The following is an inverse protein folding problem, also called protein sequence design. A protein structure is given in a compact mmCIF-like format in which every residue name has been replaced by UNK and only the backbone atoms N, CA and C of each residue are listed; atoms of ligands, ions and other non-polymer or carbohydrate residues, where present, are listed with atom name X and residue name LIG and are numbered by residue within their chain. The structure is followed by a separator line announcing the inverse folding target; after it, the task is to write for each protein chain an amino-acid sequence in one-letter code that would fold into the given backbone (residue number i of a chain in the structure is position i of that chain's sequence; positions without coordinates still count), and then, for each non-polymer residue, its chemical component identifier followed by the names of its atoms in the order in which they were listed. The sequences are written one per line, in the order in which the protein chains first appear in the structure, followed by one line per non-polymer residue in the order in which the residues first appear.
data_IF_487240535864
#
_entry.id   IF_487240535864
#
_cell.length_a   1.000
_cell.length_b   1.000
_cell.length_c   1.000
_cell.angle_alpha   90.00
_cell.angle_beta   90.00
_cell.angle_gamma   90.00
#
_symmetry.space_group_name_H-M   'P 1'
#
loop_
_entity.id
_entity.type
_entity.pdbx_description
1 polymer ?
#
# COMPACT_ATOMS: atom_id res chain seq x y z
N UNK A 1 -22.34 -21.76 -9.89
CA UNK A 1 -22.51 -21.80 -8.54
C UNK A 1 -21.76 -21.09 -8.11
N UNK A 2 -22.24 -19.32 -7.79
CA UNK A 2 -21.17 -18.85 -7.09
C UNK A 2 -20.36 -19.30 -5.68
N UNK A 3 -19.20 -19.35 -5.40
CA UNK A 3 -18.49 -20.13 -3.94
C UNK A 3 -18.68 -19.17 -2.81
N UNK A 4 -19.22 -19.90 -2.23
CA UNK A 4 -19.27 -19.02 -0.98
C UNK A 4 -18.04 -18.48 -0.33
N UNK A 5 -17.73 -17.54 -0.50
CA UNK A 5 -16.37 -17.05 0.00
C UNK A 5 -16.46 -17.21 1.72
N UNK A 6 -16.14 -17.32 2.70
CA UNK A 6 -16.41 -17.48 3.51
C UNK A 6 -15.64 -16.66 4.78
N UNK A 7 -16.49 -15.78 5.57
CA UNK A 7 -16.37 -14.29 5.94
C UNK A 7 -15.27 -14.74 6.65
N UNK A 8 -14.24 -13.07 6.85
CA UNK A 8 -12.95 -13.45 7.26
C UNK A 8 -12.69 -12.67 8.22
N UNK A 9 -14.14 -12.31 9.03
CA UNK A 9 -13.94 -11.05 10.61
C UNK A 9 -12.91 -11.84 11.08
N UNK A 10 -12.27 -10.55 11.79
CA UNK A 10 -11.23 -10.96 13.03
C UNK A 10 -11.72 -11.77 14.43
N UNK A 11 -11.26 -12.20 14.84
CA UNK A 11 -11.55 -13.16 16.18
C UNK A 11 -11.60 -11.81 17.17
N UNK A 12 -12.01 -11.98 18.31
CA UNK A 12 -11.45 -10.93 19.91
C UNK A 12 -9.95 -11.14 20.02
N UNK A 13 -9.74 -11.98 20.05
CA UNK A 13 -8.07 -12.30 20.16
C UNK A 13 -7.52 -11.29 19.24
N UNK A 14 -7.77 -11.28 17.88
CA UNK A 14 -6.93 -10.53 16.65
C UNK A 14 -7.05 -9.46 16.75
N UNK A 15 -9.00 -8.68 17.71
CA UNK A 15 -9.32 -7.09 17.60
C UNK A 15 -8.01 -7.21 18.74
N UNK A 16 -8.08 -7.58 19.48
CA UNK A 16 -7.39 -7.28 20.61
C UNK A 16 -5.76 -6.97 20.43
N UNK A 17 -5.36 -7.85 19.85
CA UNK A 17 -3.64 -7.98 19.56
C UNK A 17 -3.30 -6.56 19.02
N UNK A 18 -4.73 -6.24 17.82
CA UNK A 18 -4.51 -4.90 16.86
C UNK A 18 -4.58 -3.68 18.05
N UNK A 19 -5.18 -3.42 18.80
CA UNK A 19 -5.53 -2.64 20.12
C UNK A 19 -4.86 -2.53 20.46
N UNK A 20 -3.83 -3.45 21.07
CA UNK A 20 -2.44 -3.41 21.74
C UNK A 20 -1.60 -3.05 21.00
N UNK A 21 -1.20 -4.04 19.93
CA UNK A 21 0.17 -3.38 18.94
C UNK A 21 0.42 -2.12 17.80
N UNK A 22 -1.06 -2.14 17.52
CA UNK A 22 -1.10 -1.19 16.51
C UNK A 22 -1.28 -1.60 15.03
N UNK A 23 -0.65 -2.90 14.96
CA UNK A 23 -0.82 -3.63 13.65
C UNK A 23 -0.94 -5.08 14.08
N UNK A 24 -1.53 -5.93 12.98
CA UNK A 24 -2.04 -7.14 12.79
C UNK A 24 -1.44 -8.12 11.46
N UNK A 25 -1.15 -8.95 11.51
CA UNK A 25 -0.82 -9.52 10.48
C UNK A 25 -1.81 -10.70 9.84
N UNK A 26 -2.56 -10.74 9.33
CA UNK A 26 -3.60 -11.68 8.72
C UNK A 26 -3.13 -12.66 7.48
N UNK A 27 -2.90 -14.03 7.87
CA UNK A 27 -2.57 -14.76 6.91
C UNK A 27 -3.55 -15.68 5.72
N UNK A 28 -3.54 -15.56 4.65
CA UNK A 28 -4.17 -16.19 3.44
C UNK A 28 -5.44 -15.77 3.15
N UNK A 29 -5.11 -14.17 3.57
CA UNK A 29 -6.64 -12.88 3.39
C UNK A 29 -6.98 -13.31 2.02
N UNK A 30 -6.62 -13.40 0.70
CA UNK A 30 -6.51 -13.31 -0.52
C UNK A 30 -6.06 -14.21 -1.43
N UNK A 31 -6.89 -15.16 -2.46
CA UNK A 31 -6.32 -16.19 -2.61
C UNK A 31 -5.14 -15.29 -3.43
N UNK A 32 -3.98 -16.23 -3.86
CA UNK A 32 -2.91 -15.39 -4.64
C UNK A 32 -3.60 -15.62 -6.60
N UNK A 33 -5.01 -16.20 -6.78
CA UNK A 33 -5.34 -15.87 -7.94
C UNK A 33 -6.55 -15.05 -8.38
N UNK A 34 -6.40 -13.91 -7.58
CA UNK A 34 -7.60 -12.97 -6.95
C UNK A 34 -6.88 -11.33 -7.12
N UNK A 35 -5.04 -11.92 -7.19
CA UNK A 35 -4.39 -10.53 -7.44
C UNK A 35 -3.64 -10.69 -8.56
N UNK A 36 -3.79 -11.58 -9.18
CA UNK A 36 -3.18 -11.85 -11.25
C UNK A 36 -4.17 -10.44 -11.58
N UNK A 37 -5.10 -10.34 -11.73
CA UNK A 37 -5.41 -9.11 -12.49
C UNK A 37 -4.70 -7.76 -12.01
N UNK A 38 -4.41 -7.31 -10.99
CA UNK A 38 -3.13 -6.53 -10.61
C UNK A 38 -2.01 -7.06 -11.04
N UNK A 39 -2.00 -8.01 -10.85
CA UNK A 39 -0.09 -8.03 -11.14
C UNK A 39 -0.07 -7.82 -13.06
N UNK A 40 -1.36 -8.34 -13.68
CA UNK A 40 -1.60 -7.87 -14.84
C UNK A 40 -1.78 -6.84 -15.42
N UNK A 41 -2.30 -6.20 -14.69
CA UNK A 41 -2.22 -4.17 -14.72
C UNK A 41 -0.56 -3.77 -14.91
N UNK A 42 -0.19 -4.17 -13.46
CA UNK A 42 1.60 -3.73 -13.52
C UNK A 42 2.04 -3.93 -14.71
N UNK A 43 2.48 -4.97 -14.72
CA UNK A 43 3.21 -6.00 -16.09
C UNK A 43 2.60 -5.45 -17.48
N UNK A 44 1.30 -5.16 -17.87
CA UNK A 44 1.22 -4.02 -18.76
C UNK A 44 1.49 -2.22 -18.62
N UNK A 45 1.67 -1.92 -17.36
CA UNK A 45 2.29 -0.74 -17.29
C UNK A 45 4.07 -1.22 -17.79
N UNK A 46 4.70 -1.74 -16.96
CA UNK A 46 5.86 -2.19 -17.59
C UNK A 46 6.05 -2.42 -19.08
N UNK A 47 5.35 -2.92 -19.22
CA UNK A 47 5.08 -2.88 -21.38
C UNK A 47 5.12 -1.74 -21.71
N UNK A 48 4.30 -1.03 -21.60
CA UNK A 48 4.09 0.22 -21.83
C UNK A 48 5.36 0.97 -21.62
N UNK A 49 6.09 0.89 -20.80
CA UNK A 49 6.92 1.77 -20.58
C UNK A 49 8.29 1.38 -21.04
N UNK A 50 8.61 0.23 -20.94
CA UNK A 50 10.11 -0.83 -21.71
C UNK A 50 9.64 -0.48 -23.44
N UNK A 51 8.43 -0.35 -23.89
CA UNK A 51 8.34 -0.15 -25.26
C UNK A 51 8.52 1.49 -25.88
N UNK A 52 8.10 2.31 -25.02
CA UNK A 52 8.28 3.83 -24.65
C UNK A 52 9.83 3.96 -24.62
N UNK A 53 10.79 3.44 -23.73
CA UNK A 53 12.45 3.30 -23.71
C UNK A 53 12.65 2.85 -24.62
N UNK A 54 12.30 1.58 -25.42
CA UNK A 54 13.03 1.38 -26.59
C UNK A 54 12.98 2.10 -27.88
N UNK A 55 11.68 2.66 -28.14
CA UNK A 55 11.57 3.47 -29.30
C UNK A 55 12.31 4.93 -29.35
N UNK A 56 12.54 5.44 -27.73
CA UNK A 56 13.40 6.46 -27.52
C UNK A 56 14.84 5.54 -27.81
N UNK A 57 15.46 4.67 -27.83
CA UNK A 57 16.70 4.30 -28.16
C UNK A 57 17.42 4.31 -26.97
N UNK A 58 16.73 4.44 -25.94
CA UNK A 58 17.43 4.46 -24.84
C UNK A 58 17.60 2.79 -23.81
N UNK A 59 16.94 1.93 -24.59
CA UNK A 59 17.20 0.51 -24.26
C UNK A 59 17.14 -0.70 -25.38
N UNK A 60 17.72 -1.47 -25.69
CA UNK A 60 17.76 -2.58 -26.98
C UNK A 60 17.31 -3.83 -26.59
N UNK A 61 16.59 -3.99 -25.66
CA UNK A 61 16.38 -5.49 -25.47
C UNK A 61 14.84 -5.14 -24.43
N UNK A 62 13.78 -5.67 -24.48
CA UNK A 62 12.28 -5.38 -23.52
C UNK A 62 12.37 -6.21 -22.67
N UNK A 63 13.22 -7.28 -22.81
CA UNK A 63 12.74 -8.45 -21.85
C UNK A 63 11.88 -9.30 -21.15
N UNK A 64 10.95 -9.69 -22.67
CA UNK A 64 9.75 -9.76 -22.41
C UNK A 64 10.05 -11.23 -21.94
N UNK A 65 10.94 -11.89 -21.73
CA UNK A 65 11.00 -13.38 -21.64
C UNK A 65 11.35 -13.68 -20.03
N UNK A 66 11.68 -12.30 -18.95
CA UNK A 66 12.40 -12.16 -17.81
C UNK A 66 10.93 -12.26 -16.87
N UNK A 67 10.70 -13.31 -15.78
CA UNK A 67 10.25 -13.40 -14.76
C UNK A 67 9.34 -11.65 -14.53
N UNK A 68 8.56 -11.56 -13.75
CA UNK A 68 7.93 -10.47 -13.54
C UNK A 68 8.06 -9.49 -12.38
N UNK A 69 9.35 -10.38 -11.61
CA UNK A 69 10.18 -9.95 -10.25
C UNK A 69 11.30 -9.54 -11.00
N UNK A 70 12.15 -9.97 -12.02
CA UNK A 70 13.12 -9.20 -12.24
C UNK A 70 13.26 -8.10 -13.25
N UNK A 71 11.62 -8.60 -14.24
CA UNK A 71 11.90 -7.53 -15.35
C UNK A 71 12.13 -6.20 -15.75
N UNK A 72 11.79 -5.49 -15.04
CA UNK A 72 11.37 -3.73 -14.64
C UNK A 72 13.03 -3.60 -14.30
N UNK A 73 13.77 -4.24 -13.37
CA UNK A 73 15.19 -3.83 -12.97
C UNK A 73 15.90 -4.13 -14.05
N UNK A 74 15.94 -5.58 -14.69
CA UNK A 74 16.62 -5.42 -16.22
C UNK A 74 16.32 -4.59 -17.20
N UNK A 75 15.27 -3.94 -17.47
CA UNK A 75 15.09 -2.99 -18.30
C UNK A 75 16.24 -1.38 -17.72
N UNK A 76 15.43 -1.58 -16.33
CA UNK A 76 16.37 -0.50 -15.70
C UNK A 76 18.21 0.00 -15.62
N UNK A 77 18.33 -1.80 -15.88
CA UNK A 77 20.04 -1.56 -16.02
C UNK A 77 20.71 -1.48 -17.24
N UNK A 78 19.94 -1.83 -18.22
CA UNK A 78 20.76 -1.08 -19.63
C UNK A 78 20.94 0.10 -20.02
N UNK A 79 20.59 1.27 -19.14
CA UNK A 79 20.42 2.76 -19.56
C UNK A 79 21.09 3.45 -18.02
N UNK A 80 21.20 2.46 -16.79
CA UNK A 80 21.18 2.94 -15.63
C UNK A 80 20.57 3.94 -15.07
N UNK A 81 19.02 3.82 -15.48
CA UNK A 81 18.04 4.37 -15.34
C UNK A 81 17.88 4.13 -13.66
N UNK A 82 17.64 5.31 -12.79
CA UNK A 82 17.00 5.21 -11.61
C UNK A 82 15.49 4.66 -11.85
N UNK A 83 14.79 4.59 -10.30
CA UNK A 83 13.34 4.09 -10.78
C UNK A 83 12.80 5.50 -10.68
N UNK A 84 12.51 6.04 -11.95
CA UNK A 84 12.10 7.43 -12.01
C UNK A 84 10.16 7.49 -12.70
N UNK A 85 10.31 6.22 -12.15
CA UNK A 85 8.73 5.41 -11.95
C UNK A 85 7.33 6.60 -11.51
N UNK A 86 7.48 7.37 -11.19
CA UNK A 86 6.77 8.51 -10.81
C UNK A 86 5.32 8.63 -11.51
N UNK A 87 4.48 7.43 -11.33
CA UNK A 87 3.06 7.60 -12.29
C UNK A 87 2.12 6.40 -11.77
N UNK A 88 3.17 5.27 -11.06
CA UNK A 88 2.70 4.33 -10.53
C UNK A 88 0.95 4.35 -10.37
N UNK A 89 0.61 4.99 -9.41
CA UNK A 89 -0.47 5.28 -9.15
C UNK A 89 -1.51 5.51 -10.33
N UNK A 90 -0.91 6.43 -11.12
CA UNK A 90 -2.31 6.79 -12.35
C UNK A 90 -1.98 5.72 -13.56
N UNK A 91 -0.83 5.34 -12.81
CA UNK A 91 -0.97 4.04 -14.45
C UNK A 91 -1.68 2.74 -13.72
N UNK A 92 -1.97 2.67 -13.01
CA UNK A 92 -2.13 1.42 -12.18
C UNK A 92 -3.57 1.31 -11.77
N UNK A 93 -4.58 2.50 -12.33
CA UNK A 93 -5.66 2.66 -11.96
C UNK A 93 -6.68 1.60 -12.66
N UNK A 94 -7.05 1.09 -11.95
CA UNK A 94 -8.09 -0.40 -13.22
C UNK A 94 -8.97 -0.42 -12.41
N UNK A 95 -10.25 -1.31 -13.37
CA UNK A 95 -10.89 -2.29 -12.31
C UNK A 95 -10.41 -3.29 -11.37
N UNK A 96 -9.39 -3.80 -11.98
CA UNK A 96 -9.00 -5.01 -11.44
C UNK A 96 -8.01 -4.64 -9.51
N UNK A 97 -7.67 -3.36 -9.75
CA UNK A 97 -7.09 -2.40 -8.75
C UNK A 97 -8.52 -2.20 -7.31
N UNK A 98 -9.81 -1.88 -8.32
CA UNK A 98 -10.50 -1.19 -7.45
C UNK A 98 -11.61 -2.55 -7.44
N UNK A 99 -11.42 -3.92 -7.56
CA UNK A 99 -12.07 -5.35 -7.22
C UNK A 99 -11.05 -5.74 -5.99
N UNK A 100 -9.33 -5.34 -5.98
CA UNK A 100 -9.13 -5.32 -4.74
C UNK A 100 -9.38 -4.73 -3.58
N UNK A 101 -9.39 -3.10 -3.62
CA UNK A 101 -9.90 -2.42 -2.72
C UNK A 101 -11.31 -2.96 -2.47
N UNK A 102 -12.05 -3.60 -3.20
CA UNK A 102 -13.36 -3.85 -2.64
C UNK A 102 -13.48 -5.28 -2.23
N UNK A 103 -12.35 -5.98 -2.38
CA UNK A 103 -12.65 -7.33 -2.27
C UNK A 103 -12.81 -7.58 -1.06
N UNK A 104 -14.18 -8.65 -1.26
CA UNK A 104 -15.02 -9.17 0.28
C UNK A 104 -14.47 -9.40 1.43
N UNK A 105 -12.85 -10.16 1.51
CA UNK A 105 -11.99 -10.47 2.15
C UNK A 105 -11.06 -9.91 3.21
N UNK A 106 -10.74 -8.88 2.18
CA UNK A 106 -10.16 -7.28 2.77
C UNK A 106 -10.96 -6.17 3.80
N UNK A 107 -12.52 -6.34 3.00
CA UNK A 107 -13.21 -5.54 3.71
C UNK A 107 -13.85 -6.12 4.90
N UNK A 108 -13.56 -7.57 5.31
CA UNK A 108 -14.16 -8.36 6.16
C UNK A 108 -13.28 -7.97 7.48
N UNK A 109 -12.16 -8.23 7.15
CA UNK A 109 -10.67 -7.89 7.93
C UNK A 109 -10.61 -6.01 8.56
N UNK A 110 -10.85 -5.22 7.84
CA UNK A 110 -11.27 -3.98 8.04
C UNK A 110 -12.63 -3.38 8.81
N UNK A 111 -13.78 -3.87 8.46
CA UNK A 111 -14.82 -4.08 9.19
C UNK A 111 -14.54 -4.23 10.42
N UNK A 112 -14.02 -5.46 10.42
CA UNK A 112 -13.74 -5.75 12.77
C UNK A 112 -13.33 -4.84 13.19
N UNK A 113 -12.81 -3.99 12.18
CA UNK A 113 -12.19 -2.68 13.13
C UNK A 113 -12.79 -1.33 13.13
N UNK A 114 -13.73 -1.72 12.19
CA UNK A 114 -14.71 -0.01 11.48
C UNK A 114 -16.48 -0.18 11.64
N UNK A 115 -16.43 -1.45 12.77
CA UNK A 115 -18.10 -2.17 12.76
C UNK A 115 -18.66 -1.90 11.17
N UNK A 116 -18.07 -2.63 10.70
CA UNK A 116 -18.55 -2.75 8.83
C UNK A 116 -19.26 -1.59 8.24
N UNK A 117 -18.56 -0.94 8.43
CA UNK A 117 -18.76 0.91 8.19
C UNK A 117 -17.85 1.46 7.41
N UNK A 118 -17.32 1.21 6.38
CA UNK A 118 -16.22 1.39 5.78
C UNK A 118 -16.07 2.31 4.58
N UNK A 119 -14.91 3.39 4.50
CA UNK A 119 -14.62 4.12 3.45
C UNK A 119 -13.54 3.90 3.13
N UNK A 120 -13.44 3.96 2.08
CA UNK A 120 -11.92 4.27 1.69
C UNK A 120 -11.42 5.34 1.46
N UNK A 121 -10.31 5.70 1.34
CA UNK A 121 -9.56 7.10 1.62
C UNK A 121 -9.21 7.59 0.52
N UNK A 122 -9.21 6.76 -0.73
CA UNK A 122 -8.56 7.70 -1.93
C UNK A 122 -7.40 7.42 -2.06
N UNK A 123 -6.48 6.98 -1.21
CA UNK A 123 -4.94 6.77 -0.87
C UNK A 123 -4.73 5.11 -1.55
N UNK A 124 -3.52 4.99 -2.27
CA UNK A 124 -3.63 3.64 -2.80
C UNK A 124 -2.11 3.50 -3.37
N UNK A 125 -1.17 2.83 -3.26
CA UNK A 125 0.09 2.84 -4.09
C UNK A 125 0.30 1.02 -4.20
N UNK A 126 1.13 0.89 -5.73
CA UNK A 126 1.69 0.04 -5.69
C UNK A 126 3.08 0.39 -6.01
N UNK A 127 3.75 -0.58 -4.93
CA UNK A 127 5.28 0.07 -4.81
C UNK A 127 6.47 -1.51 -5.63
N UNK A 128 7.13 -1.06 -6.56
CA UNK A 128 8.12 -1.59 -6.55
C UNK A 128 9.45 -1.12 -6.34
N UNK A 129 10.34 -1.93 -4.98
CA UNK A 129 10.90 -1.83 -3.78
C UNK A 129 12.65 -2.53 -5.31
N UNK A 130 13.03 -1.81 -5.73
CA UNK A 130 14.31 -2.73 -6.42
C UNK A 130 15.60 -3.04 -5.81
N UNK A 131 16.07 -4.08 -6.35
CA UNK A 131 17.60 -4.40 -5.85
C UNK A 131 18.37 -3.32 -5.07
N UNK A 132 18.71 -3.16 -3.94
CA UNK A 132 19.25 -2.39 -3.22
C UNK A 132 19.46 -0.53 -3.59
N UNK A 133 18.63 -0.24 -3.98
CA UNK A 133 17.63 0.85 -3.88
C UNK A 133 17.74 1.65 -2.77
N UNK A 134 18.12 2.74 -2.34
CA UNK A 134 17.66 3.66 -1.07
C UNK A 134 16.35 4.41 -1.42
N UNK A 135 16.11 4.78 -2.07
CA UNK A 135 14.93 6.26 -2.72
C UNK A 135 13.68 5.73 -1.97
N UNK A 136 13.50 4.05 -2.13
CA UNK A 136 11.98 3.48 -1.88
C UNK A 136 12.37 3.00 -0.15
N UNK A 137 13.43 2.80 0.70
CA UNK A 137 13.32 2.63 1.40
C UNK A 137 13.16 3.52 2.35
N UNK A 138 12.29 3.41 2.95
CA UNK A 138 11.08 4.41 3.70
C UNK A 138 11.75 4.25 4.97
N UNK A 139 12.18 4.91 6.18
CA UNK A 139 13.07 5.73 7.23
C UNK A 139 11.32 5.08 7.91
N UNK A 140 11.72 5.06 9.73
CA UNK A 140 10.55 4.75 10.41
C UNK A 140 10.27 6.42 10.50
N UNK A 141 8.55 6.08 11.14
CA UNK A 141 7.66 6.81 10.15
C UNK A 141 6.27 6.52 10.72
N UNK A 142 5.37 7.83 11.29
CA UNK A 142 3.89 7.53 11.16
C UNK A 142 3.48 7.86 10.05
N UNK A 143 1.89 7.04 9.15
CA UNK A 143 1.33 7.76 8.67
C UNK A 143 0.79 9.15 8.28
N UNK A 144 0.45 9.18 9.59
CA UNK A 144 -0.56 10.45 10.19
C UNK A 144 0.74 11.88 9.69
N UNK A 145 2.08 11.63 9.87
CA UNK A 145 3.09 12.39 10.06
C UNK A 145 2.66 13.57 8.30
N UNK A 146 2.32 12.45 7.29
CA UNK A 146 1.99 12.43 5.93
C UNK A 146 0.60 12.85 5.23
N UNK A 147 -0.22 12.71 6.16
CA UNK A 147 -1.80 13.03 6.87
C UNK A 147 -1.75 14.18 7.31
N UNK A 148 -1.98 15.08 7.12
CA UNK A 148 -2.18 15.89 8.03
C UNK A 148 -3.74 16.30 8.98
N UNK A 149 -3.62 16.42 10.21
CA UNK A 149 -5.31 16.38 10.63
C UNK A 149 -5.92 14.96 11.02
N UNK A 150 -5.55 13.71 10.35
CA UNK A 150 -5.68 12.55 10.89
C UNK A 150 -5.30 11.98 12.54
N UNK A 151 -4.42 12.36 12.74
CA UNK A 151 -4.07 11.63 14.18
C UNK A 151 -5.03 11.94 15.58
N UNK A 152 -6.35 12.81 15.27
CA UNK A 152 -7.09 12.21 16.09
C UNK A 152 -8.38 10.76 15.83
N UNK A 153 -8.16 10.54 14.51
CA UNK A 153 -9.06 9.95 14.15
C UNK A 153 -8.20 7.77 13.90
N UNK A 154 -8.81 7.30 13.87
CA UNK A 154 -8.20 5.93 13.27
C UNK A 154 -8.46 5.82 12.16
N UNK A 155 -7.14 5.70 11.36
CA UNK A 155 -7.25 5.44 9.72
C UNK A 155 -6.49 4.08 9.92
N UNK A 156 -6.59 3.17 8.85
CA UNK A 156 -6.29 1.64 8.79
C UNK A 156 -5.39 1.70 7.58
N UNK A 157 -4.29 1.27 7.30
CA UNK A 157 -3.31 0.72 6.23
C UNK A 157 -3.18 -0.24 6.19
N UNK A 158 -3.89 -0.63 5.01
CA UNK A 158 -3.91 -2.75 4.22
C UNK A 158 -3.00 -2.43 3.39
N UNK A 159 -1.59 -3.38 4.04
CA UNK A 159 -0.34 -3.80 3.19
C UNK A 159 -0.23 -5.16 2.52
N UNK A 160 -0.09 -5.20 1.72
CA UNK A 160 0.13 -6.86 1.02
C UNK A 160 1.00 -6.98 -0.09
N UNK A 161 1.45 -7.77 0.19
CA UNK A 161 3.20 -8.25 -0.76
C UNK A 161 1.84 -9.26 -1.91
N UNK A 162 2.95 -8.03 -3.06
CA UNK A 162 2.64 -9.56 -4.45
C UNK A 162 3.35 -10.55 -4.69
N UNK A 163 4.53 -10.94 -3.84
CA UNK A 163 5.86 -11.38 -3.64
C UNK A 163 6.21 -12.04 -2.17
N UNK A 164 6.48 -12.89 -2.11
CA UNK A 164 6.89 -13.60 -0.59
C UNK A 164 7.65 -12.39 -0.33
N UNK A 165 7.85 -12.31 1.42
CA UNK A 165 8.95 -10.93 1.56
C UNK A 165 9.04 -11.54 2.98
N UNK A 166 10.57 -11.55 3.05
CA UNK A 166 11.28 -11.52 4.29
C UNK A 166 12.47 -10.02 4.61
N UNK A 167 13.17 -10.31 5.19
CA UNK A 167 14.28 -9.30 5.92
C UNK A 167 14.88 -9.01 4.32
N UNK A 168 15.22 -10.17 3.93
CA UNK A 168 16.30 -10.18 2.64
C UNK A 168 15.60 -9.43 1.79
N UNK A 169 14.73 -8.80 0.84
CA UNK A 169 13.82 -8.56 0.01
C UNK A 169 12.87 -6.98 0.55
N UNK A 170 13.37 -6.32 1.56
CA UNK A 170 13.16 -5.04 1.75
C UNK A 170 11.61 -5.18 2.58
N UNK A 171 11.18 -6.09 3.23
CA UNK A 171 10.17 -5.86 4.02
C UNK A 171 9.80 -4.95 5.23
N UNK A 172 8.78 -4.86 5.73
CA UNK A 172 8.16 -3.79 6.66
C UNK A 172 8.63 -4.46 7.93
N UNK A 173 8.87 -3.42 8.91
CA UNK A 173 9.25 -3.35 10.19
C UNK A 173 8.16 -2.66 10.95
N UNK A 174 7.97 -3.03 12.45
CA UNK A 174 7.42 -2.50 13.61
C UNK A 174 7.97 -2.20 14.44
N UNK A 175 7.13 -0.84 15.14
CA UNK A 175 7.43 -0.79 16.41
C UNK A 175 5.90 -0.88 17.17
N UNK A 176 5.79 -2.48 17.81
CA UNK A 176 4.88 -2.56 18.88
C UNK A 176 4.54 -1.12 19.97
N UNK A 177 2.95 -1.24 20.10
CA UNK A 177 2.44 -0.16 20.91
C UNK A 177 2.66 1.27 21.08
N UNK A 178 3.75 1.33 19.42
CA UNK A 178 4.04 2.63 19.59
C UNK A 178 3.05 4.04 19.22
N UNK A 179 1.85 3.08 18.31
CA UNK A 179 0.32 3.97 18.59
C UNK A 179 -0.11 4.83 19.81
N UNK A 180 0.20 4.31 20.39
CA UNK A 180 -0.63 4.89 21.81
C UNK A 180 0.03 5.77 22.36
N UNK A 181 1.69 6.51 21.94
CA UNK A 181 2.34 7.52 21.98
C UNK A 181 1.89 8.66 21.07
N UNK A 182 1.15 8.71 20.31
CA UNK A 182 0.33 9.86 19.73
C UNK A 182 1.25 9.99 17.99
N UNK A 183 1.02 10.88 17.43
CA UNK A 183 1.75 11.44 16.63
C UNK A 183 2.89 12.40 16.95
N UNK A 184 4.65 11.89 16.58
CA UNK A 184 5.54 12.39 17.25
C UNK A 184 5.81 13.70 16.21
N UNK A 185 6.55 14.76 16.58
CA UNK A 185 6.99 15.34 15.92
C UNK A 185 8.05 14.67 14.58
N UNK A 186 7.84 15.18 13.63
CA UNK A 186 8.62 14.56 12.38
C UNK A 186 9.06 16.05 11.54
N UNK A 187 10.48 15.44 11.10
CA UNK A 187 11.04 16.21 9.94
C UNK A 187 11.41 15.81 8.34
N UNK A 188 11.26 16.69 7.18
CA UNK A 188 11.62 16.19 6.06
C UNK A 188 12.86 15.77 6.43
N UNK A 189 13.81 14.31 5.37
CA UNK A 189 15.36 14.17 5.35
C UNK A 189 16.02 14.96 3.78
N UNK A 190 16.66 15.94 4.05
CA UNK A 190 17.34 16.91 3.45
C UNK A 190 17.62 15.78 1.90
N UNK A 191 17.07 16.32 0.96
CA UNK A 191 17.38 16.07 -0.49
C UNK A 191 16.63 14.95 -0.86
N UNK A 192 15.04 14.68 0.02
CA UNK A 192 14.55 13.38 0.21
C UNK A 192 12.95 13.68 0.40
N UNK A 193 11.84 12.90 -0.36
CA UNK A 193 10.87 13.03 -0.10
C UNK A 193 10.08 12.27 1.35
N UNK A 194 10.95 11.83 1.95
CA UNK A 194 10.42 11.24 3.07
C UNK A 194 10.35 12.20 4.33
N UNK A 195 10.42 11.82 5.55
CA UNK A 195 9.43 12.54 6.24
C UNK A 195 10.48 11.32 7.78
N UNK A 196 11.02 11.72 8.68
CA UNK A 196 11.44 10.65 9.61
C UNK A 196 11.16 11.37 11.19
N UNK A 197 10.76 10.68 12.25
CA UNK A 197 10.81 11.56 13.40
C UNK A 197 12.03 12.24 14.07
N UNK A 198 11.38 13.45 14.95
CA UNK A 198 12.93 13.69 14.74
C UNK A 198 14.12 13.02 16.48
N UNK A 199 13.35 12.40 16.64
CA UNK A 199 14.25 11.14 17.29
C UNK A 199 13.79 9.64 16.94
N UNK A 200 14.96 8.66 16.93
CA UNK A 200 14.63 7.48 16.36
C UNK A 200 14.00 6.84 17.42
N UNK A 201 12.69 6.52 16.97
CA UNK A 201 11.97 5.92 17.62
C UNK A 201 12.45 3.92 18.40
N UNK A 202 13.39 3.68 18.05
CA UNK A 202 13.31 2.28 18.44
C UNK A 202 14.90 2.48 19.32
N UNK A 203 15.33 3.64 19.56
CA UNK A 203 15.78 4.01 20.45
C UNK A 203 15.63 3.48 22.12
N UNK A 204 16.55 2.19 22.72
CA UNK A 204 16.09 1.68 24.04
C UNK A 204 14.32 0.78 23.63
N UNK A 205 14.13 0.65 22.53
CA UNK A 205 13.06 -0.49 21.98
C UNK A 205 13.70 -1.81 21.92
N UNK A 206 13.77 -3.01 22.81
CA UNK A 206 13.92 -4.16 22.68
C UNK A 206 12.91 -5.11 21.60
N UNK A 207 12.47 -4.39 21.12
CA UNK A 207 11.04 -5.20 20.62
C UNK A 207 10.59 -4.36 19.00
N UNK A 208 11.87 -4.87 18.47
CA UNK A 208 11.56 -4.74 16.83
C UNK A 208 10.78 -6.05 15.75
N UNK A 209 9.71 -5.79 15.77
CA UNK A 209 9.37 -6.65 14.69
C UNK A 209 9.30 -6.78 13.31
N UNK A 210 10.19 -7.57 12.81
CA UNK A 210 10.34 -7.71 11.40
C UNK A 210 9.47 -9.13 10.41
N UNK A 211 8.25 -8.37 9.38
CA UNK A 211 7.54 -9.54 8.93
C UNK A 211 8.09 -10.34 7.98
N UNK A 212 7.51 -11.44 8.47
CA UNK A 212 7.47 -12.39 6.76
C UNK A 212 6.38 -12.71 6.79
N UNK A 213 5.68 -12.43 5.36
CA UNK A 213 4.55 -12.53 4.83
C UNK A 213 4.48 -13.37 3.16
N UNK A 214 3.41 -14.18 2.80
CA UNK A 214 3.33 -14.97 1.54
C UNK A 214 2.41 -14.12 1.28
N UNK A 215 2.20 -14.03 -0.53
CA UNK A 215 1.34 -14.10 -1.41
C UNK A 215 0.29 -14.57 -0.77
N UNK A 216 -0.90 -13.13 -0.63
CA UNK A 216 -2.13 -13.58 -0.32
C UNK A 216 -2.33 -13.10 1.37
N UNK A 217 -1.12 -12.73 2.44
CA UNK A 217 -1.09 -12.62 3.26
C UNK A 217 -1.55 -10.93 3.32
N UNK A 218 -2.11 -10.17 4.10
CA UNK A 218 -1.87 -8.44 4.19
C UNK A 218 -1.63 -8.44 6.22
N UNK A 219 -0.83 -7.19 6.38
CA UNK A 219 -0.62 -6.81 7.39
C UNK A 219 -1.66 -5.73 7.74
N UNK A 220 -2.77 -5.34 8.59
CA UNK A 220 -3.51 -4.14 8.82
C UNK A 220 -2.61 -3.24 9.94
N UNK A 221 -3.11 -2.15 9.72
CA UNK A 221 -1.88 -1.19 11.10
C UNK A 221 -2.55 0.18 11.11
N UNK A 222 -2.77 0.39 12.04
CA UNK A 222 -3.06 1.91 12.44
C UNK A 222 -2.15 3.00 12.06
N UNK A 223 -3.04 4.46 11.81
CA UNK A 223 -1.93 5.25 10.89
C UNK A 223 -0.94 5.94 11.82
N UNK A 224 -0.77 5.80 13.23
CA UNK A 224 -0.03 6.30 14.43
C UNK A 224 1.44 5.47 14.92
N UNK A 225 1.34 3.93 14.30
CA UNK A 225 1.67 2.80 14.55
C UNK A 225 3.60 3.44 14.17
N UNK A 226 4.58 3.30 14.31
CA UNK A 226 5.52 3.23 13.63
C UNK A 226 6.10 2.20 13.51
N UNK A 227 6.50 2.30 11.92
CA UNK A 227 6.73 1.50 10.86
C UNK A 227 8.26 1.73 9.94
N UNK A 228 8.60 1.07 9.50
CA UNK A 228 9.60 1.64 8.68
C UNK A 228 10.02 0.39 7.08
N UNK A 229 10.29 0.69 6.01
CA UNK A 229 10.57 -0.65 4.96
C UNK A 229 12.27 -0.74 5.56
N UNK A 230 12.61 -2.35 4.89
CA UNK A 230 14.16 -2.80 4.94
C UNK A 230 14.38 -2.32 3.41
N UNK A 231 16.01 -2.64 2.98
CA UNK A 231 16.34 -2.31 2.05
C UNK A 231 16.28 -3.64 1.49
N UNK A 232 15.74 -3.64 -0.27
CA UNK A 232 16.12 -5.08 -0.70
C UNK A 232 17.24 -5.31 -1.18
N UNK A 233 17.76 -6.93 -0.82
CA UNK A 233 19.33 -7.05 -1.13
C UNK A 233 19.32 -8.62 -2.27
N UNK A 234 18.20 -8.14 -2.38
CA UNK A 234 17.67 -9.67 -3.15
C UNK A 234 17.74 -9.28 -4.67
N UNK A 235 18.46 -9.99 -5.55
CA UNK A 235 18.46 -9.55 -7.38
C UNK A 235 16.62 -9.59 -7.94
N UNK A 236 15.54 -9.65 -7.17
CA UNK A 236 14.39 -9.55 -7.57
C UNK A 236 13.71 -7.63 -7.07
N UNK A 237 12.54 -7.73 -7.92
CA UNK A 237 12.00 -6.53 -7.40
C UNK A 237 10.96 -7.36 -6.15
N UNK A 238 11.13 -6.22 -5.17
CA UNK A 238 9.69 -6.75 -4.41
C UNK A 238 8.74 -5.63 -4.46
N UNK A 239 7.60 -6.32 -4.75
CA UNK A 239 6.66 -5.41 -5.52
C UNK A 239 5.49 -5.71 -4.36
N UNK A 240 5.19 -4.91 -3.81
CA UNK A 240 3.86 -4.59 -2.94
C UNK A 240 2.06 -3.07 -3.21
N UNK A 241 1.48 -4.00 -2.73
CA UNK A 241 0.04 -3.10 -2.69
C UNK A 241 -0.42 -2.10 -1.32
N UNK A 242 -0.64 -1.02 -0.98
CA UNK A 242 -1.71 -0.86 0.45
C UNK A 242 -2.57 0.33 -0.33
N UNK A 243 -3.34 0.09 0.75
CA UNK A 243 -4.39 1.10 0.62
C UNK A 243 -4.85 1.47 2.12
N UNK A 244 -5.87 2.80 1.93
CA UNK A 244 -6.46 3.44 2.83
C UNK A 244 -7.58 3.54 3.47
N UNK A 245 -7.53 2.88 4.77
CA UNK A 245 -9.53 3.23 5.36
C UNK A 245 -9.66 3.44 6.31
N UNK A 246 -10.99 3.96 6.64
CA UNK A 246 -11.23 4.22 8.23
C UNK A 246 -12.95 4.15 7.71
N UNK A 247 -13.94 4.03 9.47
CA UNK A 247 -14.91 3.92 9.65
C UNK A 247 -15.63 5.46 8.59
N UNK A 248 -16.50 5.00 8.30
CA UNK A 248 -17.29 6.27 7.18
C UNK A 248 -17.67 7.16 8.16
N UNK A 249 -17.50 8.94 7.62
CA UNK A 249 -17.75 10.09 8.24
C UNK A 249 -16.77 10.55 9.02
N UNK A 250 -15.53 9.49 9.08
CA UNK A 250 -14.29 9.93 9.77
C UNK A 250 -13.54 10.88 8.85
N UNK A 251 -13.31 12.31 9.54
CA UNK A 251 -12.41 12.88 8.78
C UNK A 251 -11.23 12.69 8.57
N UNK A 252 -11.38 13.27 6.79
CA UNK A 252 -10.00 12.66 5.81
C UNK A 252 -8.71 13.93 6.39
N UNK A 253 -9.21 14.91 7.04
CA UNK A 253 -8.58 15.68 6.99
C UNK A 253 -8.01 16.49 5.52
N UNK A 254 -6.76 16.68 5.40
CA UNK A 254 -6.57 17.23 4.26
C UNK A 254 -5.89 16.64 3.27
N UNK A 255 -6.59 15.47 2.68
CA UNK A 255 -5.98 14.37 2.20
C UNK A 255 -5.59 14.86 0.89
N UNK A 256 -4.59 14.98 -0.14
CA UNK A 256 -4.75 15.40 -1.09
C UNK A 256 -5.98 13.83 -2.49
N UNK A 257 -5.25 12.97 -1.79
CA UNK A 257 -6.49 12.29 -2.47
C UNK A 257 -8.22 11.77 -2.21
N UNK A 258 -8.56 12.65 -1.76
CA UNK A 258 -9.82 12.70 -0.88
C UNK A 258 -11.04 12.69 -1.96
N UNK A 259 -10.33 13.78 -3.58
CA UNK A 259 -11.15 13.62 -4.17
C UNK A 259 -11.97 11.99 -4.47
N UNK A 260 -11.27 11.07 -5.00
CA UNK A 260 -11.25 9.66 -4.92
C UNK A 260 -11.73 9.22 -3.76
N UNK A 261 -11.85 9.27 -2.84
CA UNK A 261 -12.48 8.68 -1.81
C UNK A 261 -14.06 8.25 -1.67
N UNK A 262 -14.42 6.79 -0.93
CA UNK A 262 -16.03 6.89 -1.30
C UNK A 262 -16.01 5.56 -0.59
N UNK A 263 -17.15 5.63 0.18
CA UNK A 263 -17.88 4.46 0.69
C UNK A 263 -17.52 2.98 -0.33
N UNK A 264 -17.01 2.36 0.55
CA UNK A 264 -17.06 0.69 0.14
C UNK A 264 -17.52 -0.36 0.59
N UNK A 265 -17.84 0.02 1.74
CA UNK A 265 -19.36 -0.90 2.23
C UNK A 265 -19.76 -0.30 3.58
N UNK A 266 -21.08 -0.61 3.81
CA UNK A 266 -22.12 0.10 4.67
C UNK A 266 -23.27 -0.27 4.84
N UNK A 267 -23.72 -1.29 6.21
CA UNK A 267 -25.17 -1.89 6.30
C UNK A 267 -26.21 0.06 6.53
N UNK A 268 -25.61 1.27 7.18
CA UNK A 268 -26.58 1.84 7.51
C UNK A 268 -26.94 3.07 6.28
N UNK A 269 -26.07 2.79 5.57
CA UNK A 269 -26.52 3.53 3.66
C UNK A 269 -25.89 2.82 2.88
N UNK A 270 -26.54 1.73 2.67
CA UNK A 270 -26.03 0.41 1.17
C UNK A 270 -26.14 1.48 -0.21
N UNK A 271 -26.83 2.49 -0.07
CA UNK A 271 -26.84 3.39 -1.52
C UNK A 271 -25.80 4.12 -1.45
N UNK A 272 -24.91 4.51 -0.93
CA UNK A 272 -23.66 5.02 -0.86
C UNK A 272 -22.66 4.47 -1.07
N UNK A 273 -22.46 3.43 -1.17
CA UNK A 273 -21.96 2.42 -1.64
C UNK A 273 -20.79 2.48 -3.20
N UNK A 274 -20.18 2.52 -3.52
CA UNK A 274 -19.58 2.84 -4.35
C UNK A 274 -19.43 1.69 -5.45
N UNK A 275 -19.79 1.86 -6.90
CA UNK A 275 -19.45 0.71 -7.78
C UNK A 275 -17.87 1.67 -7.98
N UNK A 276 -17.73 0.49 -9.31
CA UNK A 276 -16.23 1.13 -10.23
C UNK A 276 -16.86 2.15 -11.11
N UNK A 277 -17.83 2.26 -11.80
CA UNK A 277 -18.04 3.10 -12.50
C UNK A 277 -18.24 4.84 -11.94
N UNK A 278 -18.75 4.59 -10.22
CA UNK A 278 -18.93 6.12 -9.78
C UNK A 278 -17.01 6.16 -9.45
N UNK A 279 -16.08 5.20 -9.22
CA UNK A 279 -14.92 5.49 -8.77
C UNK A 279 -14.31 6.00 -9.75
N UNK A 280 -14.46 5.34 -11.19
CA UNK A 280 -13.64 5.81 -12.34
C UNK A 280 -14.02 7.42 -12.65
N UNK A 281 -15.37 7.89 -12.46
CA UNK A 281 -15.89 9.24 -12.49
C UNK A 281 -15.19 9.70 -11.91
N UNK A 282 -15.06 9.70 -10.28
CA UNK A 282 -14.54 10.42 -9.36
C UNK A 282 -12.93 10.95 -9.93
N UNK A 283 -12.06 9.47 -10.38
CA UNK A 283 -10.98 9.77 -10.63
C UNK A 283 -10.55 10.77 -11.98
N UNK A 284 -11.72 10.46 -12.84
CA UNK A 284 -11.71 11.13 -14.35
C UNK A 284 -12.12 13.13 -13.57
N UNK A 285 -13.11 13.15 -13.18
CA UNK A 285 -13.23 14.81 -12.71
C UNK A 285 -11.81 15.24 -11.46
N UNK A 286 -10.85 14.10 -10.80
CA UNK A 286 -10.30 14.32 -10.42
C UNK A 286 -9.35 15.76 -10.78
N UNK A 287 -8.60 16.58 -10.34
CA UNK A 287 -7.44 17.23 -10.90
C UNK A 287 -6.30 16.77 -10.47
N UNK A 288 -6.52 15.76 -9.70
CA UNK A 288 -4.83 14.67 -9.82
C UNK A 288 -4.80 13.63 -10.42
N UNK A 289 -5.55 13.76 -11.40
CA UNK A 289 -5.10 12.60 -12.96
C UNK A 289 -4.17 12.96 -13.55
N UNK A 290 -3.35 13.90 -13.40
CA UNK A 290 -2.08 14.83 -14.72
C UNK A 290 -0.95 14.80 -13.50
N UNK A 291 -1.15 15.04 -12.14
CA UNK A 291 -0.33 15.68 -10.97
C UNK A 291 0.44 14.75 -9.66
N UNK A 292 -0.17 13.42 -9.96
CA UNK A 292 0.70 12.32 -8.51
C UNK A 292 2.16 13.24 -9.06
N UNK A 293 2.79 14.68 -8.61
CA UNK A 293 3.98 14.57 -8.27
C UNK A 293 4.18 14.20 -6.75
N UNK A 294 4.97 13.83 -6.17
CA UNK A 294 5.58 13.57 -4.54
C UNK A 294 6.14 15.35 -4.51
#
# INVERSE_FOLDING_TARGET
MTAVVPLRTLDPIQIETFQNQGYLVVRQVVPSSDLLPLVEVVSGVVDRQTDDLYAEGKITDLCREVDFTQRWYRVLQQFGGQNEVFGWHTSVFSQALFNLIVHPSILDVVGSLTEHEIQFNGDFWVRPKLPDEKLTTLPWHQDSAYMPHTEKNTHLTVWMPLVDVGAENGTLQFLPNSHLLGLKPHHHIDGESFKTPNQDPSVGSDCIETLKMKVGDLVIFHNLVFHRSLLNRTKSIRWSVDFRYSQTNTPLGNLWHKPISCVVRSHCSPNKVASWNDWQTMWEDSPHKSSFRW
#
